data_IF_104289971330
#
_entry.id   IF_104289971330
#
_cell.length_a   1.000
_cell.length_b   1.000
_cell.length_c   1.000
_cell.angle_alpha   90.00
_cell.angle_beta   90.00
_cell.angle_gamma   90.00
#
_symmetry.space_group_name_H-M   'P 1'
#
loop_
_entity.id
_entity.type
_entity.pdbx_description
1 polymer ?
#
# COMPACT_ATOMS: atom_id res chain seq x y z
N UNK A 1 -21.22 -17.84 18.34
CA UNK A 1 -22.59 -18.24 17.89
C UNK A 1 -23.30 -16.33 18.32
N UNK A 2 -23.20 -15.56 18.93
CA UNK A 2 -23.76 -14.67 19.17
C UNK A 2 -23.68 -13.48 18.29
N UNK A 3 -22.24 -13.84 17.80
CA UNK A 3 -22.31 -12.63 16.36
C UNK A 3 -23.05 -13.44 15.12
N UNK A 4 -23.00 -14.28 14.98
CA UNK A 4 -23.78 -14.92 14.01
C UNK A 4 -25.46 -14.53 13.95
N UNK A 5 -25.60 -14.57 15.00
CA UNK A 5 -27.26 -14.56 15.32
C UNK A 5 -27.72 -12.76 15.04
N UNK A 6 -26.68 -12.02 16.18
CA UNK A 6 -26.70 -10.91 15.59
C UNK A 6 -26.94 -10.23 14.01
N UNK A 7 -26.03 -10.96 13.06
CA UNK A 7 -25.99 -10.50 11.71
C UNK A 7 -27.46 -11.06 10.91
N UNK A 8 -27.73 -12.25 11.90
CA UNK A 8 -29.18 -12.55 10.82
C UNK A 8 -30.16 -12.10 11.04
N UNK A 9 -30.36 -11.57 12.45
CA UNK A 9 -31.72 -11.03 12.99
C UNK A 9 -31.25 -8.94 12.74
N UNK A 10 -30.34 -8.74 12.44
CA UNK A 10 -30.00 -7.26 11.82
C UNK A 10 -30.57 -6.85 11.17
N UNK A 11 -31.95 -5.93 10.85
CA UNK A 11 -32.34 -5.28 9.83
C UNK A 11 -31.37 -4.41 9.02
N UNK A 12 -30.49 -3.49 9.61
CA UNK A 12 -29.83 -2.30 9.29
C UNK A 12 -28.62 -3.00 8.38
N UNK A 13 -28.45 -3.49 9.52
CA UNK A 13 -26.92 -4.04 8.70
C UNK A 13 -26.67 -5.49 8.31
N UNK A 14 -27.61 -6.21 8.40
CA UNK A 14 -27.31 -7.80 8.32
C UNK A 14 -29.01 -8.54 7.31
N UNK A 15 -29.14 -9.60 7.50
CA UNK A 15 -30.18 -10.68 7.04
C UNK A 15 -31.81 -10.28 7.85
N UNK A 16 -31.52 -9.87 8.44
CA UNK A 16 -32.87 -9.54 9.18
C UNK A 16 -34.01 -9.08 8.50
N UNK A 17 -34.19 -8.24 7.39
CA UNK A 17 -34.88 -8.25 6.02
C UNK A 17 -35.37 -9.53 5.75
N UNK A 18 -34.96 -10.81 5.42
CA UNK A 18 -35.08 -11.96 4.62
C UNK A 18 -35.51 -13.04 6.27
N UNK A 19 -36.24 -14.15 5.70
CA UNK A 19 -35.65 -15.46 6.26
C UNK A 19 -35.12 -16.56 6.29
N UNK A 20 -33.85 -16.52 6.61
CA UNK A 20 -32.50 -17.00 6.31
C UNK A 20 -32.90 -18.69 7.77
N UNK A 21 -32.87 -19.36 7.14
CA UNK A 21 -33.07 -20.68 6.93
C UNK A 21 -31.70 -21.48 7.18
N UNK A 22 -31.18 -22.35 8.18
CA UNK A 22 -29.77 -23.10 8.03
C UNK A 22 -29.92 -24.43 8.46
N UNK A 23 -29.44 -25.12 7.40
CA UNK A 23 -29.76 -27.07 7.97
C UNK A 23 -28.64 -26.72 8.89
N UNK A 24 -29.26 -27.62 10.50
CA UNK A 24 -28.93 -28.09 11.95
C UNK A 24 -27.40 -27.72 11.74
N UNK A 25 -26.62 -28.17 11.12
CA UNK A 25 -25.21 -28.39 11.00
C UNK A 25 -24.57 -27.57 10.52
N UNK A 26 -25.28 -26.92 9.10
CA UNK A 26 -24.20 -25.51 8.66
C UNK A 26 -23.90 -24.78 9.47
N UNK A 27 -25.18 -23.60 10.29
CA UNK A 27 -24.42 -22.77 10.98
C UNK A 27 -23.29 -23.18 11.99
N UNK A 28 -23.67 -24.53 12.50
CA UNK A 28 -22.48 -24.67 13.37
C UNK A 28 -21.14 -25.17 12.51
N UNK A 29 -21.30 -25.37 10.91
CA UNK A 29 -20.12 -25.36 10.70
C UNK A 29 -18.73 -24.36 10.23
N UNK A 30 -19.77 -23.52 10.24
CA UNK A 30 -19.33 -21.72 9.80
C UNK A 30 -18.95 -21.75 11.10
N UNK A 31 -19.19 -21.58 12.13
CA UNK A 31 -18.93 -21.07 13.67
C UNK A 31 -17.65 -21.90 13.79
N UNK A 32 -17.83 -22.98 14.10
CA UNK A 32 -16.23 -24.16 13.99
C UNK A 32 -15.19 -23.72 13.27
N UNK A 33 -15.60 -23.61 12.08
CA UNK A 33 -14.73 -23.02 11.20
C UNK A 33 -14.22 -21.84 10.96
N UNK A 34 -14.32 -21.06 11.90
CA UNK A 34 -13.98 -19.32 12.53
C UNK A 34 -12.92 -19.35 13.13
N UNK A 35 -12.97 -20.31 14.18
CA UNK A 35 -12.02 -20.73 15.50
C UNK A 35 -12.25 -18.97 16.02
N UNK A 36 -13.38 -18.73 16.17
CA UNK A 36 -13.07 -17.34 17.19
C UNK A 36 -13.23 -16.39 16.12
N UNK A 37 -12.71 -16.11 15.44
CA UNK A 37 -12.55 -14.70 14.59
C UNK A 37 -14.24 -14.58 14.31
N UNK A 38 -14.44 -13.20 14.75
CA UNK A 38 -15.96 -12.42 14.11
C UNK A 38 -16.06 -12.15 12.56
N UNK A 39 -14.91 -11.62 12.11
CA UNK A 39 -14.75 -11.24 10.92
C UNK A 39 -15.02 -12.51 10.21
N UNK A 40 -13.92 -13.39 10.62
CA UNK A 40 -14.27 -14.89 9.38
C UNK A 40 -15.12 -15.35 9.27
N UNK A 41 -16.17 -15.09 10.70
CA UNK A 41 -17.19 -16.03 10.59
C UNK A 41 -18.52 -15.21 9.75
N UNK A 42 -18.29 -13.77 10.02
CA UNK A 42 -19.42 -12.86 9.33
C UNK A 42 -19.23 -12.64 7.61
N UNK A 43 -17.78 -13.18 7.09
CA UNK A 43 -17.62 -13.42 5.66
C UNK A 43 -18.17 -14.52 4.90
N UNK A 44 -17.99 -15.69 5.69
CA UNK A 44 -18.32 -17.05 5.23
C UNK A 44 -20.08 -17.06 5.76
N UNK A 45 -20.57 -16.27 6.27
CA UNK A 45 -21.76 -16.42 6.92
C UNK A 45 -22.43 -15.29 5.48
N UNK A 46 -21.90 -14.43 5.11
CA UNK A 46 -22.72 -13.40 3.97
C UNK A 46 -21.98 -14.63 2.97
N UNK A 47 -21.12 -15.18 2.61
CA UNK A 47 -21.13 -15.92 1.23
C UNK A 47 -21.79 -16.82 1.21
N UNK A 48 -22.29 -17.52 2.46
CA UNK A 48 -23.21 -18.57 2.74
C UNK A 48 -24.72 -18.32 2.21
N UNK A 49 -24.86 -17.28 2.88
CA UNK A 49 -26.11 -16.59 2.37
C UNK A 49 -26.76 -15.79 1.00
N UNK A 50 -26.24 -15.30 0.54
CA UNK A 50 -25.98 -14.67 -0.98
C UNK A 50 -25.56 -15.68 -1.95
N UNK A 51 -24.78 -16.72 -1.74
CA UNK A 51 -24.59 -17.96 -2.89
C UNK A 51 -26.18 -18.78 -2.99
N UNK A 52 -27.04 -18.67 -1.65
CA UNK A 52 -28.03 -19.09 -1.70
C UNK A 52 -29.04 -19.41 -2.33
N UNK A 53 -28.65 -18.08 -3.62
CA UNK A 53 -30.26 -17.42 -3.85
C UNK A 53 -29.53 -17.49 -5.21
N UNK A 54 -30.27 -17.57 -6.58
CA UNK A 54 -29.90 -17.18 -7.82
C UNK A 54 -29.83 -15.76 -8.32
N UNK A 55 -30.07 -14.60 -7.55
CA UNK A 55 -29.66 -13.31 -8.03
C UNK A 55 -29.80 -12.52 -6.53
N UNK A 56 -28.93 -11.86 -6.18
CA UNK A 56 -28.91 -10.93 -5.14
C UNK A 56 -29.42 -9.44 -5.57
N UNK A 57 -29.75 -8.39 -4.48
CA UNK A 57 -30.64 -9.20 -3.37
C UNK A 57 -31.69 -9.57 -3.54
N UNK A 58 -32.30 -10.35 -3.01
CA UNK A 58 -33.72 -11.02 -3.78
C UNK A 58 -34.75 -10.09 -2.67
N UNK A 59 -36.32 -10.32 -2.79
CA UNK A 59 -37.15 -9.82 -2.35
C UNK A 59 -37.13 -9.72 -0.72
N UNK A 60 -37.63 -8.23 0.02
CA UNK A 60 -37.91 -8.43 1.73
C UNK A 60 -39.06 -9.20 1.67
N UNK A 61 -38.57 -10.25 2.75
CA UNK A 61 -39.29 -11.47 3.20
C UNK A 61 -38.77 -13.02 2.40
N UNK A 62 -38.01 -13.07 1.64
CA UNK A 62 -37.81 -13.84 1.10
C UNK A 62 -36.76 -14.97 1.95
N UNK A 63 -37.93 -15.97 1.34
CA UNK A 63 -37.20 -17.63 2.44
C UNK A 63 -35.51 -17.91 1.82
N UNK A 64 -34.75 -17.77 2.64
CA UNK A 64 -33.36 -18.05 1.74
C UNK A 64 -32.72 -19.20 2.80
N UNK A 65 -32.91 -20.69 2.43
CA UNK A 65 -32.43 -21.72 2.86
C UNK A 65 -30.92 -21.99 2.43
N UNK A 66 -30.13 -22.14 3.37
CA UNK A 66 -28.30 -22.53 3.50
C UNK A 66 -28.52 -24.12 3.62
N UNK A 67 -28.20 -24.72 2.89
CA UNK A 67 -27.73 -26.54 3.24
C UNK A 67 -25.96 -26.11 3.74
N UNK A 68 -25.44 -27.73 3.78
CA UNK A 68 -24.14 -27.81 4.68
C UNK A 68 -23.47 -27.67 3.02
N UNK A 69 -23.94 -28.21 2.16
CA UNK A 69 -23.11 -27.80 0.82
C UNK A 69 -22.52 -26.63 0.51
N UNK A 70 -23.21 -25.59 0.84
CA UNK A 70 -23.38 -23.88 0.53
C UNK A 70 -22.37 -23.81 1.45
N UNK A 71 -22.55 -24.43 2.97
CA UNK A 71 -21.86 -23.62 3.81
C UNK A 71 -20.08 -24.29 3.52
N UNK A 72 -20.21 -25.90 3.61
CA UNK A 72 -18.74 -26.15 2.91
C UNK A 72 -18.25 -25.39 1.95
N UNK A 73 -18.55 -25.37 1.06
CA UNK A 73 -18.36 -24.18 0.04
C UNK A 73 -17.60 -22.63 0.45
N UNK A 74 -18.31 -22.12 1.20
CA UNK A 74 -18.03 -20.89 1.75
C UNK A 74 -17.15 -20.57 2.04
N UNK A 75 -16.84 -21.83 3.28
CA UNK A 75 -15.49 -21.90 3.80
C UNK A 75 -14.63 -22.50 2.77
N UNK A 76 -14.64 -23.13 1.67
CA UNK A 76 -13.51 -23.79 1.24
C UNK A 76 -12.88 -22.24 0.10
N UNK A 77 -13.96 -22.00 -0.27
CA UNK A 77 -13.85 -21.12 -1.25
C UNK A 77 -13.13 -19.81 -0.07
N UNK A 78 -13.26 -19.43 0.95
CA UNK A 78 -12.64 -18.84 1.67
C UNK A 78 -10.90 -19.58 2.46
N UNK A 79 -10.65 -20.87 2.73
CA UNK A 79 -9.79 -21.09 2.85
C UNK A 79 -8.71 -20.95 1.38
N UNK A 80 -9.61 -21.34 0.07
CA UNK A 80 -8.46 -21.00 -0.82
C UNK A 80 -8.27 -19.54 -0.99
N UNK A 81 -9.21 -18.66 -1.03
CA UNK A 81 -9.16 -17.23 -0.61
C UNK A 81 -8.47 -16.18 0.02
N UNK A 82 -7.62 -16.47 0.88
CA UNK A 82 -7.63 -15.69 2.12
C UNK A 82 -7.19 -16.08 3.92
N UNK A 83 -6.20 -16.34 4.02
CA UNK A 83 -5.55 -16.27 5.53
C UNK A 83 -4.95 -15.04 5.53
N UNK A 84 -5.85 -13.86 5.69
CA UNK A 84 -5.54 -12.42 6.33
C UNK A 84 -4.79 -11.88 7.13
N UNK A 85 -4.78 -12.87 8.17
CA UNK A 85 -3.67 -12.78 9.28
C UNK A 85 -2.13 -14.03 9.16
N UNK A 86 -2.33 -14.38 8.41
CA UNK A 86 -1.21 -15.47 7.49
C UNK A 86 0.03 -15.42 6.83
N UNK A 87 0.86 -16.25 6.90
CA UNK A 87 1.79 -15.88 6.27
C UNK A 87 2.15 -15.94 4.83
N UNK A 88 0.65 -16.60 4.50
CA UNK A 88 -0.07 -16.36 2.72
C UNK A 88 -0.25 -14.82 2.38
N UNK A 89 -0.71 -14.04 3.08
CA UNK A 89 -0.93 -12.31 2.99
C UNK A 89 -0.06 -11.47 2.51
N UNK A 90 0.99 -11.80 3.22
CA UNK A 90 2.13 -11.28 3.44
C UNK A 90 3.33 -12.07 2.34
N UNK A 91 3.14 -12.62 1.91
CA UNK A 91 3.55 -13.91 0.41
C UNK A 91 3.32 -13.08 -0.53
N UNK A 92 1.85 -12.94 -1.10
CA UNK A 92 1.27 -12.53 -2.07
C UNK A 92 1.23 -11.22 -2.20
N UNK A 93 1.05 -10.16 -1.43
CA UNK A 93 1.75 -8.80 -1.32
C UNK A 93 2.86 -8.72 -1.31
N UNK A 94 4.13 -9.54 -1.11
CA UNK A 94 4.98 -9.24 -1.16
C UNK A 94 5.51 -10.36 -2.80
N UNK A 95 5.17 -10.96 -3.45
CA UNK A 95 5.07 -11.08 -4.65
C UNK A 95 4.80 -10.50 -5.87
N UNK A 96 3.67 -9.31 -5.66
CA UNK A 96 3.17 -8.42 -6.05
C UNK A 96 4.08 -7.48 -6.34
N UNK A 97 4.89 -7.06 -4.60
CA UNK A 97 5.49 -6.12 -4.90
C UNK A 97 6.63 -5.99 -5.69
N UNK A 98 7.34 -7.31 -5.70
CA UNK A 98 8.47 -7.47 -6.30
C UNK A 98 8.16 -7.68 -7.72
N UNK A 99 7.05 -8.03 -8.16
CA UNK A 99 6.60 -8.31 -9.81
C UNK A 99 6.37 -6.89 -10.25
N UNK A 100 6.01 -5.81 -9.57
CA UNK A 100 6.23 -4.40 -10.03
C UNK A 100 7.62 -3.70 -9.75
N UNK A 101 8.43 -4.25 -8.90
CA UNK A 101 9.60 -3.98 -8.88
C UNK A 101 10.60 -4.43 -10.12
N UNK A 102 10.28 -6.01 -10.61
CA UNK A 102 11.03 -6.48 -11.09
C UNK A 102 10.87 -6.31 -12.89
N UNK A 103 9.55 -5.43 -12.94
CA UNK A 103 8.81 -5.30 -13.92
C UNK A 103 8.50 -6.18 -14.61
N UNK A 104 7.66 -7.00 -14.03
CA UNK A 104 7.01 -8.30 -15.07
C UNK A 104 5.33 -7.42 -14.77
N UNK A 105 4.75 -7.31 -15.97
CA UNK A 105 3.54 -6.91 -15.86
C UNK A 105 2.67 -7.72 -15.75
N UNK A 106 3.05 -8.99 -16.37
CA UNK A 106 1.83 -10.01 -16.32
C UNK A 106 1.83 -11.05 -15.05
N UNK A 107 2.86 -10.88 -14.26
CA UNK A 107 3.27 -11.67 -13.03
C UNK A 107 2.27 -10.42 -11.83
N UNK A 108 2.42 -9.48 -12.25
CA UNK A 108 1.60 -8.08 -11.39
C UNK A 108 0.11 -8.41 -11.27
N UNK A 109 -0.29 -8.16 -12.77
CA UNK A 109 -1.71 -8.34 -12.71
C UNK A 109 -1.82 -9.44 -12.47
N UNK A 110 -1.52 -11.06 -12.30
CA UNK A 110 -1.99 -12.30 -11.81
C UNK A 110 -1.64 -12.36 -10.26
N UNK A 111 -0.90 -11.70 -10.02
CA UNK A 111 -0.85 -11.17 -7.65
C UNK A 111 -2.35 -10.23 -7.92
N UNK A 112 -2.31 -9.62 -8.55
CA UNK A 112 -3.20 -8.31 -8.32
C UNK A 112 -4.61 -9.00 -8.29
N UNK A 113 -5.04 -9.86 -9.48
CA UNK A 113 -6.01 -10.43 -9.69
C UNK A 113 -6.58 -11.44 -8.49
N UNK A 114 -5.46 -12.11 -7.95
CA UNK A 114 -5.08 -13.18 -7.35
C UNK A 114 -5.70 -12.41 -5.98
N UNK A 115 -5.39 -11.35 -5.38
CA UNK A 115 -5.68 -10.74 -3.82
C UNK A 115 -7.07 -9.91 -4.18
N UNK A 116 -7.43 -9.57 -4.79
CA UNK A 116 -8.90 -9.54 -5.41
C UNK A 116 -9.92 -10.30 -4.68
N UNK A 117 -9.66 -11.17 -5.94
CA UNK A 117 -10.84 -12.52 -5.93
C UNK A 117 -11.05 -13.07 -4.08
N UNK A 118 -9.46 -13.12 -3.44
CA UNK A 118 -9.16 -13.46 -2.01
C UNK A 118 -9.72 -12.29 -1.35
N UNK A 119 -10.52 -11.23 -1.62
CA UNK A 119 -10.98 -9.92 -0.70
C UNK A 119 -10.18 -9.35 -0.25
N UNK A 120 -9.00 -9.18 -0.46
CA UNK A 120 -8.01 -7.98 -0.31
C UNK A 120 -8.33 -6.50 -0.24
N UNK A 121 -8.42 -5.80 0.99
CA UNK A 121 -8.72 -4.61 0.74
C UNK A 121 -8.18 -3.71 -0.32
N UNK A 122 -8.75 -3.00 -1.83
CA UNK A 122 -7.90 -2.31 -2.84
C UNK A 122 -7.62 -1.14 -1.99
N UNK A 123 -8.03 -1.01 -0.81
CA UNK A 123 -7.21 0.36 -0.08
C UNK A 123 -5.79 0.61 0.27
N UNK A 124 -5.88 -1.14 0.61
CA UNK A 124 -4.18 -1.39 0.73
C UNK A 124 -3.35 -1.66 -0.19
N UNK A 125 -4.01 -2.40 -0.82
CA UNK A 125 -3.62 -2.40 -2.32
C UNK A 125 -2.59 -1.58 -2.80
N UNK A 126 -3.40 -0.32 -3.00
CA UNK A 126 -3.04 1.28 -3.18
C UNK A 126 -1.58 1.50 -2.71
N UNK A 127 -2.20 1.63 -1.34
CA UNK A 127 -1.03 2.13 -0.23
C UNK A 127 0.02 1.18 -0.68
N UNK A 128 0.37 0.16 -0.90
CA UNK A 128 1.58 -0.42 -1.51
C UNK A 128 2.28 -0.17 -2.58
N UNK A 129 1.15 -0.30 -3.74
CA UNK A 129 1.86 0.83 -4.81
C UNK A 129 2.11 2.10 -5.10
N UNK A 130 1.38 3.19 -3.88
CA UNK A 130 2.16 4.67 -3.62
C UNK A 130 3.74 4.03 -2.73
N UNK A 131 3.67 3.38 -1.84
CA UNK A 131 4.85 3.29 -1.81
C UNK A 131 5.95 2.50 -2.62
N UNK A 132 5.63 1.89 -3.66
CA UNK A 132 6.45 1.47 -4.71
C UNK A 132 7.27 2.07 -5.84
N UNK A 133 5.70 3.82 -6.01
CA UNK A 133 5.95 4.32 -6.98
C UNK A 133 7.04 5.38 -6.39
N UNK A 134 6.86 5.52 -4.99
CA UNK A 134 8.10 6.19 -4.01
C UNK A 134 9.91 5.85 -4.22
N UNK A 135 9.46 4.58 -3.34
CA UNK A 135 10.63 3.68 -3.03
C UNK A 135 11.59 2.98 -5.06
N UNK A 136 10.93 2.23 -5.51
CA UNK A 136 11.20 1.42 -6.52
C UNK A 136 11.39 2.30 -8.11
N UNK A 137 10.32 3.55 -7.87
CA UNK A 137 10.14 3.99 -9.17
C UNK A 137 11.25 5.29 -9.11
N UNK A 138 10.49 6.45 -7.93
CA UNK A 138 11.14 7.53 -7.29
C UNK A 138 11.37 8.23 -8.43
N UNK A 139 12.66 8.34 -8.93
CA UNK A 139 12.91 9.63 -9.28
C UNK A 139 13.23 9.67 -11.10
N UNK A 140 13.23 7.85 -11.28
CA UNK A 140 13.08 7.79 -12.81
C UNK A 140 11.87 8.10 -13.63
N UNK A 141 10.56 8.63 -12.47
CA UNK A 141 9.86 8.77 -13.25
C UNK A 141 8.96 9.55 -12.22
N UNK A 142 8.70 10.50 -12.00
CA UNK A 142 8.21 11.53 -10.62
C UNK A 142 6.60 11.04 -10.93
N UNK A 143 6.17 11.28 -12.34
CA UNK A 143 5.19 11.43 -12.47
C UNK A 143 4.28 9.73 -11.68
N UNK A 144 4.71 8.43 -11.26
CA UNK A 144 4.47 7.89 -11.17
C UNK A 144 3.41 7.49 -9.66
N UNK A 145 3.68 8.44 -8.87
CA UNK A 145 3.20 8.70 -7.61
C UNK A 145 1.62 9.58 -7.98
N UNK A 146 1.95 9.97 -9.05
CA UNK A 146 0.14 10.72 -9.37
C UNK A 146 -0.68 10.39 -9.76
N UNK A 147 0.01 9.27 -10.99
CA UNK A 147 -0.81 8.44 -12.26
C UNK A 147 -1.51 7.50 -10.96
N UNK A 148 -0.58 6.58 -9.54
CA UNK A 148 -1.18 5.91 -8.90
C UNK A 148 -2.85 6.59 -7.71
N UNK A 149 -1.87 7.68 -6.94
CA UNK A 149 -3.08 8.53 -6.69
C UNK A 149 -4.13 8.72 -7.04
N UNK A 150 -4.11 9.30 -8.33
CA UNK A 150 -5.57 9.21 -9.05
C UNK A 150 -6.13 8.12 -9.71
N UNK A 151 -5.21 7.41 -9.74
CA UNK A 151 -6.60 5.76 -9.96
C UNK A 151 -6.74 5.21 -8.44
N UNK A 152 -6.39 5.40 -7.09
CA UNK A 152 -6.71 5.29 -6.04
C UNK A 152 -8.50 6.40 -5.86
N UNK A 153 -8.19 7.73 -6.32
CA UNK A 153 -9.19 8.29 -5.93
C UNK A 153 -10.38 8.08 -7.55
N UNK A 154 -9.97 7.66 -8.30
CA UNK A 154 -10.99 7.46 -8.87
C UNK A 154 -11.58 6.13 -8.39
N UNK A 155 -11.13 5.36 -7.77
CA UNK A 155 -11.39 3.58 -7.35
C UNK A 155 -12.53 4.57 -6.14
N UNK A 156 -11.93 5.07 -5.18
CA UNK A 156 -12.63 5.77 -3.94
C UNK A 156 -14.43 5.95 -4.79
N UNK A 157 -14.58 6.58 -6.12
CA UNK A 157 -15.43 7.02 -6.32
C UNK A 157 -16.39 5.49 -7.14
N UNK A 158 -16.09 4.90 -7.76
CA UNK A 158 -16.12 4.27 -8.57
C UNK A 158 -16.33 2.55 -7.79
N UNK A 159 -15.89 2.01 -7.15
CA UNK A 159 -15.47 0.93 -6.70
C UNK A 159 -15.54 -0.38 -7.50
N UNK A 160 -15.69 -1.26 -6.68
CA UNK A 160 -15.83 -2.68 -7.51
C UNK A 160 -16.98 -2.95 -8.27
N UNK A 161 -17.14 -3.72 -9.26
CA UNK A 161 -16.34 -4.43 -9.79
C UNK A 161 -15.48 -3.19 -10.90
N UNK A 162 -16.23 -2.27 -11.66
CA UNK A 162 -15.53 -1.64 -12.29
C UNK A 162 -13.84 -0.57 -12.20
N UNK A 163 -13.76 -0.53 -10.87
CA UNK A 163 -12.87 -0.21 -10.19
C UNK A 163 -11.55 -0.53 -10.78
N UNK A 164 -11.38 -2.51 -10.87
CA UNK A 164 -10.57 -3.18 -11.55
C UNK A 164 -9.40 -2.28 -12.37
N UNK A 165 -10.16 -2.21 -13.57
CA UNK A 165 -9.01 -0.72 -14.29
C UNK A 165 -8.34 -0.30 -13.90
N UNK A 166 -8.83 0.58 -12.56
CA UNK A 166 -7.47 1.86 -11.98
C UNK A 166 -6.92 1.20 -11.55
N UNK A 167 -7.04 -0.44 -10.71
CA UNK A 167 -5.78 -0.62 -9.73
C UNK A 167 -5.20 -1.62 -11.26
N UNK A 168 -5.97 -1.92 -12.07
CA UNK A 168 -4.72 -3.06 -13.02
C UNK A 168 -3.59 -1.92 -13.56
N UNK A 169 -4.97 -0.73 -14.03
CA UNK A 169 -3.63 0.77 -15.13
C UNK A 169 -2.66 1.03 -13.56
N UNK A 170 -2.94 1.17 -13.08
CA UNK A 170 -1.74 1.25 -11.44
C UNK A 170 -0.43 0.29 -11.69
N UNK A 171 -1.38 -0.83 -11.48
CA UNK A 171 -0.17 -1.80 -11.66
C UNK A 171 0.66 -1.55 -12.85
N UNK A 172 0.10 -2.01 -13.78
CA UNK A 172 0.76 -1.87 -15.68
C UNK A 172 1.70 -0.71 -15.32
N UNK A 173 1.13 0.27 -15.18
CA UNK A 173 1.84 1.44 -15.13
C UNK A 173 3.38 1.54 -14.33
N UNK A 174 2.92 1.04 -13.22
CA UNK A 174 4.56 0.61 -12.06
C UNK A 174 5.50 -0.82 -12.72
N UNK A 175 4.95 -1.79 -13.12
CA UNK A 175 5.70 -2.72 -13.75
C UNK A 175 6.22 -2.36 -15.02
N UNK A 176 5.99 -1.28 -15.86
CA UNK A 176 6.11 -0.76 -17.11
C UNK A 176 7.10 0.62 -16.97
N UNK A 177 7.08 1.15 -15.67
CA UNK A 177 7.60 2.23 -16.24
C UNK A 177 9.31 2.32 -15.43
N UNK A 178 9.91 2.83 -15.66
CA UNK A 178 11.63 2.44 -15.27
C UNK A 178 11.67 3.13 -13.67
N UNK A 179 12.89 2.09 -13.09
CA UNK A 179 13.22 1.85 -12.13
C UNK A 179 14.13 2.55 -11.34
N UNK A 180 14.36 3.50 -10.26
CA UNK A 180 15.46 3.65 -9.64
C UNK A 180 15.11 3.54 -7.98
N UNK A 181 16.08 3.33 -7.22
CA UNK A 181 15.63 3.52 -5.34
C UNK A 181 16.80 4.29 -5.04
N UNK A 182 16.63 5.78 -5.99
CA UNK A 182 18.02 6.37 -5.38
C UNK A 182 17.28 7.59 -3.70
N UNK A 183 15.83 7.15 -3.73
CA UNK A 183 15.56 7.24 -2.37
C UNK A 183 15.96 6.91 -1.19
N UNK A 184 16.62 5.87 -1.42
CA UNK A 184 17.28 4.41 -0.03
C UNK A 184 18.42 5.54 0.46
N UNK A 185 19.23 6.44 -0.40
CA UNK A 185 19.95 7.25 0.03
C UNK A 185 19.73 8.27 1.31
N UNK A 186 18.56 8.13 1.89
CA UNK A 186 18.01 8.77 2.60
C UNK A 186 18.28 8.02 4.20
N UNK A 187 18.05 6.49 4.28
CA UNK A 187 18.44 5.53 5.28
C UNK A 187 20.06 5.53 5.39
N UNK A 188 20.65 5.68 4.52
CA UNK A 188 22.28 5.50 4.66
C UNK A 188 22.62 6.87 5.22
N UNK A 189 21.63 8.27 5.15
CA UNK A 189 21.98 9.48 5.66
C UNK A 189 21.25 9.22 7.11
N UNK A 190 20.27 9.06 7.66
CA UNK A 190 19.56 8.26 8.93
C UNK A 190 20.93 7.35 9.04
N UNK A 191 21.44 6.39 8.86
CA UNK A 191 22.45 5.73 9.72
C UNK A 191 23.49 6.53 9.87
N UNK A 192 23.87 7.46 9.44
CA UNK A 192 24.82 8.54 9.46
C UNK A 192 24.57 9.43 10.52
N UNK A 193 23.74 9.57 10.68
CA UNK A 193 23.06 10.70 11.94
C UNK A 193 23.29 10.13 13.35
N UNK A 194 22.64 8.95 13.16
CA UNK A 194 22.91 7.64 14.53
C UNK A 194 23.59 7.56 15.03
N UNK A 195 24.85 7.30 14.20
CA UNK A 195 26.27 6.70 14.46
C UNK A 195 27.35 8.51 15.10
N UNK A 196 27.01 9.45 14.59
CA UNK A 196 27.19 10.93 14.79
C UNK A 196 26.61 12.09 15.04
N UNK A 197 27.48 13.07 16.25
CA UNK A 197 26.37 13.99 17.01
C UNK A 197 27.22 14.94 15.71
N UNK A 198 26.98 15.54 14.66
CA UNK A 198 27.67 16.37 13.74
C UNK A 198 26.85 18.14 13.92
N UNK A 199 27.70 19.23 14.31
CA UNK A 199 27.38 19.88 14.23
C UNK A 199 26.85 20.91 12.85
N UNK A 200 26.01 21.39 12.72
CA UNK A 200 25.30 22.67 11.66
C UNK A 200 27.39 23.18 11.12
N UNK A 201 27.76 23.32 9.95
CA UNK A 201 28.62 24.45 9.76
C UNK A 201 28.70 25.64 9.69
N UNK A 202 29.58 26.51 10.33
CA UNK A 202 29.09 27.87 10.57
C UNK A 202 28.36 28.79 9.98
N UNK A 203 28.91 28.74 8.51
CA UNK A 203 28.51 29.41 7.72
C UNK A 203 26.76 29.22 7.08
N UNK A 204 26.58 27.66 7.66
CA UNK A 204 25.13 27.60 7.28
C UNK A 204 23.81 27.90 8.64
N UNK A 205 24.37 28.22 9.85
CA UNK A 205 23.92 28.41 10.78
C UNK A 205 23.01 29.92 10.40
N UNK A 206 21.65 30.14 10.87
CA UNK A 206 21.09 31.10 10.84
C UNK A 206 21.80 32.30 11.57
N UNK A 207 21.86 33.65 10.52
CA UNK A 207 22.58 35.06 11.12
C UNK A 207 21.85 35.61 12.43
N UNK A 208 20.46 35.66 12.21
CA UNK A 208 19.35 35.84 12.79
C UNK A 208 19.44 35.28 14.29
N UNK A 209 20.23 34.34 14.63
CA UNK A 209 20.67 33.82 15.77
C UNK A 209 21.74 33.94 16.73
N UNK A 210 22.66 34.60 16.05
CA UNK A 210 23.65 35.12 16.40
C UNK A 210 24.04 35.72 17.45
N UNK A 211 22.98 35.80 18.30
CA UNK A 211 23.00 36.68 19.93
C UNK A 211 24.55 37.24 20.29
N UNK A 212 25.48 36.28 20.37
CA UNK A 212 26.84 35.61 21.15
C UNK A 212 28.18 36.27 19.80
N UNK A 213 27.28 36.81 18.57
CA UNK A 213 28.18 36.94 17.90
C UNK A 213 29.58 36.17 17.27
N UNK A 214 29.17 34.46 17.38
CA UNK A 214 30.50 33.39 16.88
C UNK A 214 30.17 33.73 15.32
N UNK A 215 29.42 34.36 14.64
CA UNK A 215 29.96 34.50 13.05
C UNK A 215 29.00 33.67 11.99
N UNK A 216 27.83 33.47 12.54
CA UNK A 216 26.89 32.41 11.96
C UNK A 216 26.29 33.39 10.97
N UNK A 217 26.70 32.47 9.58
CA UNK A 217 26.18 32.23 8.52
C UNK A 217 27.16 33.11 7.65
N UNK A 218 28.49 33.76 8.61
CA UNK A 218 29.64 33.76 7.63
C UNK A 218 30.15 33.24 6.69
N UNK A 219 30.50 33.80 5.47
CA UNK A 219 30.83 33.20 4.48
C UNK A 219 30.06 32.13 3.43
N UNK A 220 28.73 32.29 3.83
CA UNK A 220 27.47 31.87 2.89
C UNK A 220 27.49 32.29 1.88
N UNK A 221 27.93 31.07 0.25
CA UNK A 221 27.86 31.82 -0.98
C UNK A 221 26.31 31.20 -1.31
N UNK A 222 25.32 32.87 -1.73
CA UNK A 222 24.28 32.14 -2.17
C UNK A 222 24.24 32.08 -3.45
N UNK A 223 23.51 31.18 -3.65
CA UNK A 223 23.67 30.28 -5.58
C UNK A 223 22.88 31.18 -6.54
N UNK A 224 21.93 31.47 -6.02
CA UNK A 224 21.15 32.56 -6.93
C UNK A 224 22.05 33.89 -7.48
N UNK A 225 23.30 33.88 -6.48
CA UNK A 225 24.02 35.19 -6.98
C UNK A 225 25.06 34.55 -8.48
N UNK A 226 25.60 33.36 -8.54
CA UNK A 226 26.01 32.60 -9.24
C UNK A 226 25.27 32.28 -10.37
N UNK A 227 26.36 32.15 -11.70
CA UNK A 227 25.84 31.67 -12.78
C UNK A 227 24.95 30.21 -12.59
N UNK A 228 24.02 29.91 -13.30
CA UNK A 228 23.70 28.26 -13.25
C UNK A 228 22.83 28.51 -12.02
N UNK A 229 22.58 29.39 -11.09
CA UNK A 229 22.46 29.20 -9.64
C UNK A 229 23.42 28.07 -8.57
N UNK A 230 24.35 28.14 -8.85
CA UNK A 230 25.20 26.96 -8.71
C UNK A 230 26.89 27.46 -8.21
N UNK A 231 27.25 27.35 -7.34
CA UNK A 231 28.65 27.83 -6.63
C UNK A 231 29.05 26.51 -5.88
N UNK A 232 30.50 26.48 -5.49
CA UNK A 232 31.23 25.12 -5.30
C UNK A 232 30.94 25.59 -2.93
N UNK A 233 30.48 24.82 -2.81
CA UNK A 233 30.12 25.21 -0.99
C UNK A 233 29.77 23.67 -0.30
N UNK A 234 30.57 23.42 0.55
CA UNK A 234 30.18 22.60 1.59
C UNK A 234 28.78 22.84 2.51
N UNK A 235 28.21 21.97 2.17
CA UNK A 235 26.42 21.69 2.87
C UNK A 235 26.43 20.87 3.87
N UNK A 236 27.59 19.97 4.04
CA UNK A 236 27.54 18.69 5.00
C UNK A 236 28.38 19.01 6.41
N UNK A 237 28.11 18.70 7.48
CA UNK A 237 29.66 18.51 8.24
C UNK A 237 30.64 18.40 8.22
N UNK A 238 31.79 18.83 8.59
CA UNK A 238 33.36 18.61 8.58
C UNK A 238 33.42 17.08 8.39
N UNK A 239 32.89 16.24 9.18
CA UNK A 239 32.94 14.66 9.50
C UNK A 239 32.51 13.76 8.54
N UNK A 240 31.46 14.66 7.97
CA UNK A 240 30.93 14.03 6.64
C UNK A 240 31.09 14.46 5.36
N UNK A 241 32.41 15.12 5.22
CA UNK A 241 33.35 15.23 4.17
C UNK A 241 33.02 15.07 2.83
N UNK A 242 32.80 13.84 2.49
CA UNK A 242 32.32 12.92 1.30
C UNK A 242 31.86 11.49 1.48
N UNK A 243 30.56 11.82 2.19
CA UNK A 243 29.30 10.42 1.49
C UNK A 243 28.58 10.31 0.66
N UNK A 244 28.43 9.88 0.08
CA UNK A 244 27.86 9.73 -1.58
C UNK A 244 26.24 9.31 -0.94
N UNK A 245 25.17 9.47 -0.43
CA UNK A 245 23.99 9.05 0.02
C UNK A 245 22.93 9.00 -1.22
N UNK A 246 23.37 9.63 -2.22
CA UNK A 246 22.64 9.46 -3.32
C UNK A 246 23.11 8.17 -4.58
N UNK A 247 22.42 7.14 -4.26
CA UNK A 247 22.47 6.27 -5.05
C UNK A 247 22.18 6.41 -6.15
N UNK A 248 22.44 6.87 -7.15
CA UNK A 248 21.52 7.03 -8.89
C UNK A 248 22.73 6.66 -10.20
N UNK A 249 21.77 5.82 -11.05
CA UNK A 249 22.16 5.67 -12.21
C UNK A 249 21.68 6.78 -12.97
N UNK A 250 20.82 7.68 -12.52
CA UNK A 250 20.59 9.18 -12.85
C UNK A 250 20.63 10.16 -12.26
N UNK A 251 22.70 10.31 -12.05
CA UNK A 251 22.70 11.60 -11.24
C UNK A 251 22.71 12.46 -12.33
N UNK A 252 21.94 13.34 -12.66
CA UNK A 252 22.36 14.60 -12.77
C UNK A 252 23.48 14.68 -13.29
N UNK A 253 24.40 14.80 -13.96
CA UNK A 253 26.12 14.93 -13.38
C UNK A 253 26.23 15.96 -12.51
N UNK A 254 26.66 15.54 -11.39
CA UNK A 254 27.23 16.90 -10.81
C UNK A 254 28.20 17.19 -11.54
N UNK A 255 27.83 18.66 -11.72
CA UNK A 255 29.37 19.32 -12.76
C UNK A 255 30.43 19.26 -11.72
N UNK A 256 30.85 18.15 -11.56
CA UNK A 256 32.89 17.93 -11.21
C UNK A 256 33.38 19.48 -11.58
N UNK A 257 33.47 20.25 -10.78
CA UNK A 257 34.34 20.91 -10.76
C UNK A 257 35.82 21.16 -10.35
N UNK A 258 35.94 20.28 -11.63
CA UNK A 258 37.30 20.00 -12.34
C UNK A 258 37.58 20.53 -13.50
N UNK A 259 37.92 21.75 -13.44
CA UNK A 259 38.32 22.74 -14.96
C UNK A 259 38.83 24.09 -14.19
#
# INVERSE_FOLDING_TARGET
LAVARFALDDTERGYGAYVVNFEPEALEHLIRSADGDARSLLNALELAVETSVDSWPPEPGSSIHVDMGTAEESIQRRVVLYDKDGDYHYDTISAFIKSLRGSDPDAALYWLARMIYAGEDPAFIFRRMLISAAEDVGLADPSAIQVVYSCAQSFDRIGLPEGQYHLSLAAVYLATCPKSNSLMGYFDAKSAVEQESAEVPNHLKDTNRDAQGFGHGEGYKYPHAYKDHWTAQQYLPDSLKKPNFLLSRFTRARRTAEG
#
